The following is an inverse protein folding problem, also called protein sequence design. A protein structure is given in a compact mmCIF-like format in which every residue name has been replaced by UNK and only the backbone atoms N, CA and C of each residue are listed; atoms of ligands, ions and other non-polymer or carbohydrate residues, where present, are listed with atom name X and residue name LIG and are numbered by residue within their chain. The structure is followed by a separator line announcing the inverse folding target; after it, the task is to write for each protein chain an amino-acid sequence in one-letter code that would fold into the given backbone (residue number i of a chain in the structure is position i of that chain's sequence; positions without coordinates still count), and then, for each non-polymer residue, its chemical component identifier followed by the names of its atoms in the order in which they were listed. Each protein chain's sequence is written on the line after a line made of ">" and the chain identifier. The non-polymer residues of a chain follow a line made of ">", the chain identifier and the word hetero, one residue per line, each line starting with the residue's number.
data_IF_698763885438
#
_entry.id   IF_698763885438
#
_cell.length_a   1.000
_cell.length_b   1.000
_cell.length_c   1.000
_cell.angle_alpha   90.00
_cell.angle_beta   90.00
_cell.angle_gamma   90.00
#
_symmetry.space_group_name_H-M   'P 1'
#
loop_
_entity.id
_entity.type
_entity.pdbx_description
1 polymer ?
#
# COMPACT_ATOMS: atom_id res chain seq x y z
N UNK A 1 -5.04 -17.07 -14.27
CA UNK A 1 -4.38 -16.35 -13.13
C UNK A 1 -3.54 -17.50 -12.84
N UNK A 2 -2.82 -16.90 -12.65
CA UNK A 2 -1.58 -17.88 -11.24
C UNK A 2 -0.72 -16.58 -10.62
N UNK A 3 -0.76 -17.37 -9.04
CA UNK A 3 -0.04 -16.40 -8.34
C UNK A 3 0.66 -17.12 -7.56
N UNK A 4 1.35 -16.47 -6.58
CA UNK A 4 2.18 -17.18 -5.49
C UNK A 4 2.58 -15.96 -4.70
N UNK A 5 3.01 -16.39 -3.70
CA UNK A 5 2.92 -15.80 -2.15
C UNK A 5 3.86 -16.45 -1.16
N UNK A 6 4.72 -15.37 -0.30
CA UNK A 6 5.70 -16.37 0.46
C UNK A 6 5.69 -14.63 1.93
N UNK A 7 5.97 -15.13 3.03
CA UNK A 7 5.86 -14.82 3.90
C UNK A 7 6.80 -15.02 4.55
N UNK A 8 7.65 -14.61 5.84
CA UNK A 8 8.65 -14.52 6.73
C UNK A 8 8.00 -13.70 7.87
N UNK A 9 8.23 -14.57 9.49
CA UNK A 9 8.07 -13.49 10.24
C UNK A 9 9.26 -14.28 11.50
N UNK A 10 10.10 -12.94 11.95
CA UNK A 10 11.25 -13.48 13.08
C UNK A 10 10.83 -12.68 14.07
N UNK A 11 10.85 -13.28 15.22
CA UNK A 11 10.28 -12.29 16.47
C UNK A 11 12.11 -12.80 17.37
N UNK A 12 12.91 -11.60 18.05
CA UNK A 12 14.17 -11.90 19.03
C UNK A 12 13.29 -10.67 20.10
N UNK A 13 13.73 -11.38 21.32
CA UNK A 13 13.57 -11.50 22.60
C UNK A 13 14.52 -11.28 23.20
N UNK A 14 15.83 -10.15 23.69
CA UNK A 14 16.77 -10.74 23.57
C UNK A 14 16.66 -10.09 24.83
N UNK A 15 15.93 -9.33 25.50
CA UNK A 15 15.97 -8.96 26.85
C UNK A 15 14.14 -9.25 27.21
N UNK A 16 13.30 -9.49 28.66
CA UNK A 16 12.16 -9.53 29.04
C UNK A 16 11.44 -7.95 28.68
N UNK A 17 12.05 -7.01 28.61
CA UNK A 17 11.51 -5.46 27.67
C UNK A 17 11.55 -5.26 27.02
N UNK A 18 12.74 -6.31 26.08
CA UNK A 18 12.51 -5.62 24.61
C UNK A 18 12.37 -6.52 23.55
N UNK A 19 11.74 -7.11 23.00
CA UNK A 19 11.61 -7.27 21.18
C UNK A 19 11.67 -6.38 19.81
N UNK A 20 11.87 -7.36 19.15
CA UNK A 20 12.43 -6.75 18.07
C UNK A 20 11.58 -7.77 17.17
N UNK A 21 10.85 -7.24 15.89
CA UNK A 21 10.32 -8.30 15.09
C UNK A 21 10.29 -7.54 13.87
N UNK A 22 10.65 -8.94 12.79
CA UNK A 22 10.83 -8.74 11.37
C UNK A 22 9.83 -9.55 10.57
N UNK A 23 9.19 -8.45 9.72
CA UNK A 23 8.05 -9.44 8.82
C UNK A 23 8.31 -8.93 7.44
N UNK A 24 8.74 -9.86 6.51
CA UNK A 24 8.67 -9.80 4.90
C UNK A 24 7.45 -10.60 4.47
N UNK A 25 7.35 -10.01 3.31
CA UNK A 25 6.19 -10.63 1.91
C UNK A 25 6.82 -10.58 1.00
N UNK A 26 6.29 -11.08 -0.07
CA UNK A 26 6.89 -11.79 -1.56
C UNK A 26 5.51 -12.01 -2.21
N UNK A 27 4.68 -11.26 -3.08
CA UNK A 27 3.46 -11.54 -4.06
C UNK A 27 3.97 -11.29 -5.06
N UNK A 28 3.64 -12.32 -6.16
CA UNK A 28 3.80 -12.41 -7.58
C UNK A 28 2.92 -12.91 -8.11
N UNK A 29 1.55 -12.12 -9.01
CA UNK A 29 0.39 -12.65 -9.77
C UNK A 29 0.65 -11.82 -11.07
N UNK A 30 0.39 -13.12 -11.81
CA UNK A 30 0.17 -13.09 -13.12
C UNK A 30 -1.07 -13.63 -14.21
N UNK A 31 -1.72 -12.59 -14.59
CA UNK A 31 -3.33 -12.49 -15.13
C UNK A 31 -3.36 -12.49 -16.77
N UNK A 32 -3.89 -13.27 -17.61
CA UNK A 32 -4.18 -12.98 -18.73
C UNK A 32 -5.43 -11.42 -18.70
N UNK A 33 -5.35 -11.23 -19.68
CA UNK A 33 -6.30 -10.19 -20.56
C UNK A 33 -8.08 -9.96 -19.47
N UNK A 34 -8.06 -8.66 -19.79
CA UNK A 34 -9.19 -8.14 -19.11
C UNK A 34 -10.99 -8.87 -19.84
N UNK A 35 -11.96 -9.27 -19.10
CA UNK A 35 -12.95 -9.93 -19.98
C UNK A 35 -14.04 -8.79 -20.43
N UNK A 36 -13.05 -7.46 -21.14
CA UNK A 36 -13.93 -6.68 -22.09
C UNK A 36 -14.39 -6.99 -23.47
N UNK A 37 -16.09 -6.47 -23.52
CA UNK A 37 -16.70 -6.64 -24.83
C UNK A 37 -17.47 -5.52 -25.69
N UNK A 38 -17.20 -5.09 -26.51
CA UNK A 38 -17.98 -4.11 -26.78
C UNK A 38 -19.46 -4.30 -26.70
N UNK A 39 -20.09 -3.18 -25.91
CA UNK A 39 -21.51 -3.83 -26.17
C UNK A 39 -22.90 -2.96 -27.15
N UNK A 40 -23.39 -3.80 -27.37
CA UNK A 40 -24.51 -3.50 -28.86
C UNK A 40 -25.27 -2.32 -28.01
N UNK A 41 -25.67 -1.03 -28.82
CA UNK A 41 -26.31 -0.18 -28.75
C UNK A 41 -27.53 -0.31 -28.79
N UNK A 42 -27.90 -1.37 -29.54
CA UNK A 42 -29.38 -1.49 -29.18
C UNK A 42 -29.70 -2.63 -28.27
N UNK A 43 -29.45 -3.42 -28.11
CA UNK A 43 -29.53 -4.17 -26.75
C UNK A 43 -29.70 -4.37 -25.55
N UNK A 44 -28.54 -3.42 -25.19
CA UNK A 44 -27.79 -3.08 -23.99
C UNK A 44 -27.30 -4.46 -23.67
N UNK A 45 -26.67 -5.24 -24.26
CA UNK A 45 -25.88 -6.40 -23.80
C UNK A 45 -24.61 -6.15 -24.42
N UNK A 46 -23.58 -6.84 -23.65
CA UNK A 46 -22.53 -6.94 -23.80
C UNK A 46 -22.15 -8.08 -25.20
N UNK A 47 -21.52 -7.64 -25.72
CA UNK A 47 -21.19 -8.88 -26.39
C UNK A 47 -19.68 -9.94 -26.21
N UNK A 48 -19.77 -10.74 -27.43
CA UNK A 48 -18.48 -11.79 -26.85
C UNK A 48 -17.28 -11.04 -26.65
N UNK A 49 -16.34 -11.63 -25.70
CA UNK A 49 -14.85 -11.10 -25.43
C UNK A 49 -14.11 -11.51 -26.61
N UNK A 50 -13.77 -10.46 -27.68
CA UNK A 50 -13.36 -10.96 -29.14
C UNK A 50 -11.83 -10.03 -29.48
N UNK A 51 -11.30 -9.45 -28.59
CA UNK A 51 -9.55 -9.02 -28.98
C UNK A 51 -9.07 -9.79 -28.91
N UNK A 52 -7.94 -9.39 -30.48
CA UNK A 52 -6.66 -10.07 -30.69
C UNK A 52 -5.30 -9.94 -30.26
N UNK A 53 -4.90 -8.82 -29.68
CA UNK A 53 -4.15 -8.50 -29.17
C UNK A 53 -3.66 -9.05 -27.88
N UNK A 54 -2.50 -9.74 -27.12
CA UNK A 54 -2.24 -10.23 -26.10
C UNK A 54 -2.45 -9.32 -24.96
N UNK A 55 -3.33 -9.23 -24.09
CA UNK A 55 -3.18 -8.39 -22.95
C UNK A 55 -3.24 -9.54 -21.49
N UNK A 56 -2.23 -8.29 -20.89
CA UNK A 56 -2.35 -9.27 -19.37
C UNK A 56 -1.66 -7.94 -18.29
N UNK A 57 -1.94 -8.62 -17.19
CA UNK A 57 -1.41 -8.06 -16.04
C UNK A 57 -0.19 -8.69 -15.29
N UNK A 58 0.58 -8.11 -15.06
CA UNK A 58 2.11 -8.63 -13.85
C UNK A 58 1.81 -8.00 -12.71
N UNK A 59 2.23 -8.46 -11.18
CA UNK A 59 2.21 -7.29 -10.45
C UNK A 59 3.33 -8.28 -9.61
N UNK A 60 4.26 -7.28 -9.20
CA UNK A 60 5.71 -7.79 -8.09
C UNK A 60 4.86 -7.10 -6.87
N UNK A 61 5.00 -7.37 -5.30
CA UNK A 61 4.62 -6.67 -4.27
C UNK A 61 5.80 -7.54 -3.12
N UNK A 62 6.79 -6.39 -2.49
CA UNK A 62 7.44 -6.82 -1.72
C UNK A 62 7.31 -5.50 -0.57
N UNK A 63 7.15 -6.34 0.82
CA UNK A 63 6.71 -5.72 2.09
C UNK A 63 7.20 -6.29 2.62
N UNK A 64 8.33 -5.45 3.57
CA UNK A 64 9.19 -5.69 4.62
C UNK A 64 8.84 -4.31 6.03
N UNK A 65 8.44 -5.13 7.23
CA UNK A 65 8.02 -3.81 8.57
C UNK A 65 9.12 -5.05 9.19
N UNK A 66 9.37 -3.73 10.23
CA UNK A 66 10.62 -4.15 11.00
C UNK A 66 9.75 -3.25 12.73
N UNK A 67 9.97 -4.24 13.83
CA UNK A 67 9.35 -3.27 14.56
C UNK A 67 10.31 -3.60 15.94
N UNK A 68 10.39 -2.37 16.79
CA UNK A 68 11.11 -2.60 18.09
C UNK A 68 9.76 -2.14 19.26
N UNK A 69 10.09 -2.76 19.98
CA UNK A 69 8.93 -2.68 20.92
C UNK A 69 9.94 -2.77 22.81
N UNK A 70 9.76 -1.59 23.44
CA UNK A 70 10.51 -1.34 24.43
C UNK A 70 9.38 -1.00 26.04
N UNK A 71 9.25 -1.64 26.93
CA UNK A 71 8.85 -1.71 27.97
C UNK A 71 9.78 -1.04 29.45
N UNK A 72 9.71 0.36 29.51
CA UNK A 72 10.40 0.34 30.39
C UNK A 72 9.47 0.92 31.54
N UNK A 73 10.12 1.79 32.91
CA UNK A 73 9.36 1.78 34.22
C UNK A 73 8.25 2.58 33.93
N UNK A 74 7.38 2.76 33.54
CA UNK A 74 5.94 3.42 33.71
C UNK A 74 6.08 4.00 32.57
N UNK A 75 6.32 3.29 31.36
CA UNK A 75 6.24 3.52 29.88
C UNK A 75 6.76 2.73 29.04
N UNK A 76 6.03 2.65 27.63
CA UNK A 76 6.06 1.59 26.59
C UNK A 76 6.67 2.70 25.47
N UNK A 77 7.80 2.27 24.40
CA UNK A 77 8.21 3.00 23.12
C UNK A 77 8.00 1.84 22.62
N UNK A 78 7.16 2.43 20.70
CA UNK A 78 7.15 1.52 19.72
C UNK A 78 7.65 2.06 18.08
N UNK A 79 8.23 1.42 18.15
CA UNK A 79 8.74 1.62 16.51
C UNK A 79 8.24 0.84 15.31
N UNK A 80 8.07 1.50 14.40
CA UNK A 80 7.54 0.50 13.41
C UNK A 80 7.87 1.11 11.86
N UNK A 81 9.19 0.76 11.29
CA UNK A 81 9.12 1.12 9.96
C UNK A 81 8.72 0.18 9.16
N UNK A 82 8.74 0.71 8.08
CA UNK A 82 7.79 -0.21 6.55
C UNK A 82 8.62 0.15 5.60
N UNK A 83 9.00 -0.68 4.81
CA UNK A 83 9.30 -0.65 3.54
C UNK A 83 8.29 -1.29 2.59
N UNK A 84 8.10 -0.79 0.83
CA UNK A 84 7.10 -1.62 0.01
C UNK A 84 7.74 -0.80 -1.02
N UNK A 85 7.92 -2.10 -1.89
CA UNK A 85 7.90 -2.15 -3.10
C UNK A 85 7.22 -2.62 -4.41
N UNK A 86 6.62 -2.14 -5.31
CA UNK A 86 5.59 -2.41 -5.95
C UNK A 86 5.84 -2.46 -7.46
N UNK A 87 6.03 -3.56 -8.73
CA UNK A 87 6.17 -3.06 -9.67
C UNK A 87 4.80 -4.22 -10.71
N UNK A 88 4.23 -3.15 -11.73
CA UNK A 88 2.72 -3.42 -12.27
C UNK A 88 3.20 -2.90 -13.50
N UNK A 89 2.86 -4.13 -14.29
CA UNK A 89 3.13 -4.50 -15.83
C UNK A 89 2.13 -4.65 -16.95
N UNK A 90 1.13 -3.98 -17.26
CA UNK A 90 -0.10 -3.94 -17.75
C UNK A 90 0.17 -4.06 -19.73
N UNK A 91 -0.52 -4.61 -20.27
CA UNK A 91 -1.18 -4.69 -21.74
C UNK A 91 -2.56 -4.88 -21.99
N UNK A 92 -3.27 -3.71 -22.67
CA UNK A 92 -4.13 -3.76 -22.56
C UNK A 92 -4.87 -3.67 -24.28
N UNK A 93 -5.48 -4.79 -25.01
CA UNK A 93 -6.30 -4.15 -25.92
C UNK A 93 -7.33 -3.18 -25.94
N UNK A 94 -7.16 -2.28 -26.43
CA UNK A 94 -7.77 -1.11 -25.63
C UNK A 94 -9.02 -1.11 -27.04
N UNK A 95 -9.26 -1.33 -28.00
CA UNK A 95 -10.46 -1.31 -28.79
C UNK A 95 -11.30 -2.41 -28.62
N UNK A 96 -10.92 -3.27 -27.74
CA UNK A 96 -11.57 -4.36 -27.03
C UNK A 96 -11.87 -5.86 -28.67
N UNK A 97 -11.58 -5.13 -29.81
CA UNK A 97 -12.45 -5.77 -30.74
C UNK A 97 -10.77 -6.82 -31.96
N UNK A 98 -11.52 -8.08 -32.47
CA UNK A 98 -10.66 -8.78 -33.49
C UNK A 98 -9.68 -7.84 -34.60
N UNK A 99 -9.65 -6.34 -34.24
CA UNK A 99 -9.06 -5.41 -35.12
C UNK A 99 -7.15 -4.79 -34.23
N UNK A 100 -6.73 -4.91 -34.45
CA UNK A 100 -5.44 -3.77 -34.06
C UNK A 100 -5.15 -2.46 -34.15
N UNK A 101 -5.86 -1.92 -33.43
CA UNK A 101 -5.95 -0.48 -33.79
C UNK A 101 -5.46 0.42 -32.93
N UNK A 102 -5.32 -0.20 -31.62
CA UNK A 102 -4.54 0.61 -30.61
C UNK A 102 -4.45 -0.56 -29.17
N UNK A 103 -3.14 -0.25 -28.65
CA UNK A 103 -2.79 -0.71 -27.53
C UNK A 103 -2.35 -0.01 -26.57
N UNK A 104 -2.58 -0.56 -25.29
CA UNK A 104 -2.05 0.35 -23.90
C UNK A 104 -0.99 -0.50 -23.19
N UNK A 105 -0.10 -0.06 -23.07
CA UNK A 105 1.15 -0.50 -21.82
C UNK A 105 1.10 0.38 -20.81
N UNK A 106 1.29 -0.26 -19.53
CA UNK A 106 1.64 0.91 -18.56
C UNK A 106 2.38 0.06 -17.65
N UNK A 107 3.65 0.63 -17.37
CA UNK A 107 4.33 0.00 -16.15
C UNK A 107 4.44 1.34 -15.31
N UNK A 108 4.37 0.38 -13.72
CA UNK A 108 4.75 1.35 -12.72
C UNK A 108 5.34 0.75 -11.78
N UNK A 109 6.29 1.19 -11.18
CA UNK A 109 7.14 1.08 -9.87
C UNK A 109 6.75 1.74 -9.06
N UNK A 110 6.75 1.70 -7.80
CA UNK A 110 6.56 2.40 -6.46
C UNK A 110 7.42 2.09 -5.65
N UNK A 111 7.79 2.67 -5.11
CA UNK A 111 8.74 2.78 -3.95
C UNK A 111 8.00 3.68 -2.65
N UNK A 112 8.13 2.87 -1.22
CA UNK A 112 7.57 3.66 -0.05
C UNK A 112 8.03 3.25 1.49
N UNK A 113 8.45 4.24 1.54
CA UNK A 113 9.17 3.88 2.95
C UNK A 113 8.08 4.70 4.21
N UNK A 114 7.92 4.21 5.26
CA UNK A 114 7.41 4.78 6.52
C UNK A 114 8.02 4.39 8.00
N UNK A 115 8.29 5.16 8.63
CA UNK A 115 8.13 5.27 10.25
C UNK A 115 7.35 5.85 11.13
N UNK A 116 6.61 5.24 12.34
CA UNK A 116 5.90 5.16 13.52
C UNK A 116 6.63 5.01 14.46
N UNK A 117 6.49 6.24 15.21
CA UNK A 117 7.04 5.84 16.56
C UNK A 117 6.47 6.40 17.99
N UNK A 118 5.73 5.75 18.47
CA UNK A 118 5.00 5.68 19.26
C UNK A 118 5.68 6.16 21.36
N UNK A 119 5.06 6.46 21.82
CA UNK A 119 5.81 6.26 23.28
C UNK A 119 4.22 6.76 24.06
N UNK A 120 3.71 6.05 24.98
CA UNK A 120 2.71 5.46 26.10
C UNK A 120 3.26 5.13 27.10
N UNK A 121 2.13 6.19 28.31
CA UNK A 121 2.36 5.75 29.88
C UNK A 121 1.87 4.39 29.66
N UNK A 122 2.19 3.34 30.74
CA UNK A 122 1.77 2.13 31.13
C UNK A 122 2.01 2.07 32.17
N UNK A 123 1.78 3.24 33.10
CA UNK A 123 2.04 3.35 34.85
C UNK A 123 0.53 2.96 35.13
N UNK A 124 0.01 2.31 36.31
CA UNK A 124 -1.56 2.52 36.39
C UNK A 124 -1.82 3.77 37.23
N UNK A 125 -3.32 4.33 36.82
CA UNK A 125 -3.40 5.18 37.18
C UNK A 125 -4.52 6.44 36.53
N UNK A 126 -4.92 7.64 36.78
CA UNK A 126 -6.50 7.68 36.09
C UNK A 126 -6.00 8.29 35.14
N UNK A 127 -4.41 8.62 34.89
CA UNK A 127 -4.09 9.71 33.45
C UNK A 127 -3.17 8.80 33.03
N UNK A 128 -3.53 8.51 31.52
CA UNK A 128 -3.09 7.83 30.40
C UNK A 128 -2.53 8.88 29.57
N UNK A 129 -1.44 8.78 28.62
CA UNK A 129 -0.80 9.42 27.26
C UNK A 129 -0.16 8.94 26.79
N UNK A 130 -0.66 8.98 25.79
CA UNK A 130 0.47 8.49 24.24
C UNK A 130 0.97 9.60 23.65
N UNK A 131 2.31 9.57 22.82
CA UNK A 131 2.59 10.56 21.69
C UNK A 131 3.29 9.60 20.59
N UNK A 132 3.03 10.00 19.80
CA UNK A 132 3.63 9.48 18.56
C UNK A 132 3.94 10.25 17.40
N UNK A 133 4.78 10.26 16.72
CA UNK A 133 5.50 10.94 15.48
C UNK A 133 5.51 9.66 14.23
N UNK A 134 4.78 10.30 13.26
CA UNK A 134 4.87 9.01 11.81
C UNK A 134 4.70 10.25 10.74
N UNK A 135 6.23 9.40 10.05
CA UNK A 135 6.91 10.35 8.91
C UNK A 135 6.39 9.21 7.53
N UNK A 136 6.27 9.26 5.96
CA UNK A 136 6.48 8.70 4.99
C UNK A 136 6.82 9.12 3.96
N UNK A 137 7.68 8.62 2.77
CA UNK A 137 8.20 9.04 1.50
C UNK A 137 7.44 7.51 0.70
N UNK A 138 7.47 8.17 -0.32
CA UNK A 138 6.67 7.68 -1.74
C UNK A 138 7.20 7.99 -3.12
N UNK A 139 7.65 7.34 -3.75
CA UNK A 139 7.79 7.76 -5.18
C UNK A 139 7.46 6.77 -6.15
N UNK A 140 6.61 6.61 -7.25
CA UNK A 140 5.44 6.31 -7.96
C UNK A 140 6.31 6.64 -9.05
N UNK A 141 7.15 5.98 -10.51
CA UNK A 141 7.67 6.24 -11.51
C UNK A 141 6.39 5.15 -12.52
N UNK A 142 5.89 5.77 -13.59
CA UNK A 142 4.63 5.13 -14.44
C UNK A 142 5.43 6.18 -15.38
N UNK A 143 5.38 4.43 -17.02
CA UNK A 143 5.02 5.28 -17.62
C UNK A 143 4.07 4.04 -18.62
N UNK A 144 3.30 4.95 -19.76
CA UNK A 144 2.02 5.07 -20.14
C UNK A 144 2.38 4.85 -21.77
N UNK A 145 2.38 4.11 -22.28
CA UNK A 145 2.57 3.73 -23.88
C UNK A 145 1.24 3.62 -24.97
N UNK A 146 0.60 4.15 -25.30
CA UNK A 146 -0.47 4.07 -26.59
C UNK A 146 0.42 4.00 -27.99
N UNK A 147 0.25 2.22 -28.23
CA UNK A 147 0.34 2.28 -30.01
C UNK A 147 -0.95 2.37 -30.69
N UNK A 148 -0.79 2.84 -31.43
CA UNK A 148 -2.52 3.68 -32.97
C UNK A 148 -1.22 2.49 -33.94
N UNK A 149 -1.84 1.00 -34.00
CA UNK A 149 -1.41 0.58 -34.85
C UNK A 149 -2.04 1.12 -36.75
N UNK A 150 -3.00 1.58 -37.08
CA UNK A 150 -3.55 2.50 -37.96
C UNK A 150 -2.63 3.51 -37.95
N UNK A 151 -1.76 4.34 -37.44
CA UNK A 151 -1.43 5.21 -37.58
C UNK A 151 -0.08 5.20 -37.79
N UNK A 152 0.29 4.03 -37.10
CA UNK A 152 2.09 3.22 -37.19
C UNK A 152 2.69 4.45 -36.55
N UNK A 153 1.99 5.14 -35.55
CA UNK A 153 2.49 5.98 -34.47
C UNK A 153 2.50 5.94 -32.59
N UNK A 154 3.10 5.97 -31.90
CA UNK A 154 3.24 5.63 -30.67
C UNK A 154 3.83 6.78 -30.26
N UNK A 155 2.80 7.10 -28.86
CA UNK A 155 3.03 7.95 -27.63
C UNK A 155 3.17 7.17 -26.32
N UNK A 156 3.82 7.93 -25.47
CA UNK A 156 4.80 7.26 -24.57
C UNK A 156 4.84 8.95 -23.46
N UNK A 157 3.88 8.52 -22.75
CA UNK A 157 4.01 9.77 -20.94
C UNK A 157 4.57 8.79 -20.08
N UNK A 158 5.52 9.53 -19.60
CA UNK A 158 6.42 9.48 -17.71
C UNK A 158 5.53 10.02 -17.19
N UNK A 159 5.28 9.99 -15.94
CA UNK A 159 5.16 10.19 -14.50
C UNK A 159 6.16 10.13 -13.64
N UNK A 160 6.41 11.28 -12.79
CA UNK A 160 7.10 10.60 -11.78
C UNK A 160 6.44 11.98 -10.62
N UNK A 161 5.68 10.71 -9.54
CA UNK A 161 5.12 11.33 -8.77
C UNK A 161 5.68 11.15 -7.02
N UNK A 162 6.04 11.99 -6.82
CA UNK A 162 6.61 11.95 -5.39
C UNK A 162 5.49 12.13 -4.90
N UNK A 163 5.62 11.36 -3.15
CA UNK A 163 4.79 12.33 -2.06
C UNK A 163 5.52 11.88 -0.27
N UNK A 164 5.74 12.66 0.57
CA UNK A 164 6.16 12.67 1.66
C UNK A 164 5.07 13.43 2.56
N UNK A 165 5.35 13.24 3.60
CA UNK A 165 4.25 13.94 4.76
C UNK A 165 4.83 13.44 6.36
N UNK A 166 4.50 13.96 7.20
CA UNK A 166 4.97 13.94 8.57
C UNK A 166 4.03 14.23 9.51
N UNK A 167 3.64 13.47 10.50
CA UNK A 167 2.36 13.78 11.66
C UNK A 167 2.95 13.97 12.77
N UNK A 168 3.00 14.71 14.19
CA UNK A 168 2.97 14.40 15.01
C UNK A 168 1.09 14.33 15.79
N UNK A 169 1.05 13.55 16.89
CA UNK A 169 -0.07 13.17 17.80
C UNK A 169 0.34 12.91 19.22
N UNK A 170 -0.88 13.74 19.72
CA UNK A 170 -0.64 13.10 20.86
C UNK A 170 -2.44 13.34 21.56
N UNK A 171 -2.83 12.03 22.73
CA UNK A 171 -3.84 11.54 23.21
C UNK A 171 -3.34 11.83 24.19
N UNK A 172 -4.35 12.03 25.73
CA UNK A 172 -4.67 11.98 26.52
C UNK A 172 -6.13 11.60 26.94
N UNK A 173 -5.97 10.49 27.85
CA UNK A 173 -7.19 9.80 28.48
C UNK A 173 -6.91 10.29 30.29
N UNK A 174 -8.17 10.32 30.81
CA UNK A 174 -8.42 10.73 32.52
C UNK A 174 -9.42 10.02 32.82
N UNK A 175 -9.47 8.50 33.25
CA UNK A 175 -10.72 7.56 34.29
C UNK A 175 -11.03 8.07 35.27
N UNK A 176 -11.76 8.13 35.37
CA UNK A 176 -13.11 8.78 36.83
C UNK A 176 -13.04 9.75 36.70
N UNK A 177 -13.02 10.80 35.67
CA UNK A 177 -13.03 12.20 36.03
C UNK A 177 -13.75 13.18 37.01
N UNK A 178 -14.72 12.47 36.72
CA UNK A 178 -16.08 13.48 37.81
C UNK A 178 -16.83 12.40 38.60
N UNK A 179 -17.07 11.02 38.51
CA UNK A 179 -17.75 10.05 38.74
C UNK A 179 -17.42 8.27 38.19
N UNK A 180 -17.15 7.67 39.04
CA UNK A 180 -16.62 6.19 38.95
C UNK A 180 -17.28 6.30 37.70
N UNK A 181 -16.37 5.26 37.07
CA UNK A 181 -16.18 4.78 35.03
C UNK A 181 -17.02 5.65 33.82
N UNK A 182 -16.73 7.08 34.29
CA UNK A 182 -16.31 8.53 33.66
C UNK A 182 -15.57 8.74 33.17
N UNK A 183 -14.59 8.50 31.73
CA UNK A 183 -13.92 8.63 31.16
C UNK A 183 -13.70 9.75 30.07
N UNK A 184 -12.28 10.55 30.19
CA UNK A 184 -12.86 11.85 29.15
C UNK A 184 -11.17 11.76 28.37
N UNK A 185 -11.58 11.06 27.39
CA UNK A 185 -10.57 10.95 25.77
C UNK A 185 -10.06 12.07 25.04
N UNK A 186 -9.06 12.74 24.90
CA UNK A 186 -8.99 13.96 23.90
C UNK A 186 -7.51 13.77 23.18
N UNK A 187 -8.16 14.11 21.91
CA UNK A 187 -6.23 13.94 21.35
C UNK A 187 -6.39 14.91 19.94
N UNK A 188 -4.65 15.06 19.44
CA UNK A 188 -4.69 16.57 18.44
C UNK A 188 -4.15 16.19 17.83
N UNK A 189 -3.90 16.18 16.45
CA UNK A 189 -2.61 15.85 15.16
C UNK A 189 -2.81 16.89 14.06
N UNK A 190 -1.58 17.15 13.97
CA UNK A 190 -0.84 17.80 12.84
C UNK A 190 -0.51 16.97 11.99
#
# INVERSE_FOLDING_TARGET
>A
MKSGSARIRLEWKPQKNLSFGLMSSFDRSVQGGYPYAVCDSVTHKPGEVDYNDYSFYKRTLSTTGFSADYQGTGYSINSRTAFQYLSDHQGIDQDFSPRSIYFARQDMKQKMFSEELNIKSTTPGRYKWLFGAFGFWQGIDNTVTLDYFTKDYATRKLYDTPAYGVAFYHQSTIDDLLTRGLSLTFGIRY
#
